data_IF_766760374083
#
_entry.id   IF_766760374083
#
_cell.length_a   1.000
_cell.length_b   1.000
_cell.length_c   1.000
_cell.angle_alpha   90.00
_cell.angle_beta   90.00
_cell.angle_gamma   90.00
#
_symmetry.space_group_name_H-M   'P 1'
#
loop_
_entity.id
_entity.type
_entity.pdbx_description
1 polymer ?
#
# COMPACT_ATOMS: atom_id res chain seq x y z
N UNK A 1 -46.65 -23.24 28.42
CA UNK A 1 -45.57 -22.36 28.72
C UNK A 1 -44.10 -23.07 27.40
N UNK A 2 -44.62 -24.22 26.83
CA UNK A 2 -43.29 -24.56 26.01
C UNK A 2 -42.97 -24.04 24.64
N UNK A 3 -43.87 -22.91 24.82
CA UNK A 3 -43.92 -21.71 23.33
C UNK A 3 -43.00 -20.54 23.77
N UNK A 4 -42.77 -20.28 24.84
CA UNK A 4 -41.89 -19.15 25.20
C UNK A 4 -40.22 -19.46 25.72
N UNK A 5 -40.16 -20.45 25.42
CA UNK A 5 -38.61 -21.05 25.48
C UNK A 5 -37.83 -21.24 24.34
N UNK A 6 -38.72 -20.97 22.78
CA UNK A 6 -38.47 -21.51 21.77
C UNK A 6 -38.25 -19.40 20.94
N UNK A 7 -38.61 -18.56 21.86
CA UNK A 7 -38.00 -17.21 21.40
C UNK A 7 -37.09 -16.61 21.82
N UNK A 8 -36.45 -17.18 22.69
CA UNK A 8 -34.88 -16.69 23.66
C UNK A 8 -34.13 -17.00 22.83
N UNK A 9 -34.12 -18.69 22.39
CA UNK A 9 -33.11 -18.95 21.52
C UNK A 9 -32.70 -18.35 20.27
N UNK A 10 -33.62 -17.92 19.53
CA UNK A 10 -33.88 -16.76 18.00
C UNK A 10 -32.94 -15.48 18.13
N UNK A 11 -33.18 -15.34 19.23
CA UNK A 11 -32.44 -13.85 19.86
C UNK A 11 -30.61 -13.95 19.80
N UNK A 12 -30.25 -15.02 20.30
CA UNK A 12 -29.22 -15.17 20.97
C UNK A 12 -28.23 -15.54 19.42
N UNK A 13 -28.48 -15.71 18.33
CA UNK A 13 -28.17 -15.82 17.16
C UNK A 13 -27.81 -14.40 16.21
N UNK A 14 -28.44 -13.72 16.53
CA UNK A 14 -27.71 -12.23 15.68
C UNK A 14 -26.95 -11.58 16.05
N UNK A 15 -26.02 -12.12 17.25
CA UNK A 15 -24.46 -11.55 17.70
C UNK A 15 -23.34 -11.69 16.83
N UNK A 16 -23.91 -12.59 15.99
CA UNK A 16 -22.10 -12.75 15.27
C UNK A 16 -22.19 -10.93 14.82
N UNK A 17 -21.53 -10.46 15.73
CA UNK A 17 -20.80 -9.42 14.80
C UNK A 17 -19.69 -9.55 14.01
N UNK A 18 -19.70 -9.16 12.73
CA UNK A 18 -18.66 -9.90 12.20
C UNK A 18 -17.80 -8.74 12.71
N UNK A 19 -16.40 -9.10 13.51
CA UNK A 19 -15.16 -8.37 13.53
C UNK A 19 -14.34 -8.40 11.76
N UNK A 20 -15.25 -7.15 11.46
CA UNK A 20 -14.34 -7.13 10.10
C UNK A 20 -12.76 -6.73 10.58
N UNK A 21 -12.02 -7.30 10.33
CA UNK A 21 -10.51 -7.31 10.82
C UNK A 21 -10.31 -6.05 9.27
N UNK A 22 -9.57 -4.94 9.73
CA UNK A 22 -9.20 -4.39 8.45
C UNK A 22 -8.01 -5.39 7.68
N UNK A 23 -9.26 -5.80 6.34
CA UNK A 23 -8.04 -6.94 5.72
C UNK A 23 -6.86 -5.92 5.09
N UNK A 24 -5.68 -6.27 4.51
CA UNK A 24 -4.61 -5.83 4.17
C UNK A 24 -5.25 -5.49 2.53
N UNK A 25 -5.06 -4.25 1.92
CA UNK A 25 -5.11 -4.00 0.60
C UNK A 25 -3.90 -3.47 -0.31
N UNK A 26 -4.56 -3.92 -1.26
CA UNK A 26 -3.17 -3.69 -2.10
C UNK A 26 -2.99 -2.85 -3.39
N UNK A 27 -1.98 -1.83 -3.81
CA UNK A 27 -2.13 -1.36 -4.23
C UNK A 27 -0.78 -1.10 -5.54
N UNK A 28 -1.26 -0.74 -6.41
CA UNK A 28 -0.10 -0.66 -7.86
C UNK A 28 -0.05 0.96 -7.96
N UNK A 29 1.44 1.02 -7.76
CA UNK A 29 1.91 2.41 -8.46
C UNK A 29 3.24 2.85 -7.80
N UNK A 30 3.95 4.07 -7.85
CA UNK A 30 5.52 4.17 -7.60
C UNK A 30 6.01 4.89 -6.28
N UNK A 31 7.38 4.27 -5.87
CA UNK A 31 7.75 4.85 -4.87
C UNK A 31 8.73 6.39 -5.45
N UNK A 32 8.09 7.40 -4.74
CA UNK A 32 8.65 8.71 -5.04
C UNK A 32 9.52 9.11 -4.00
N UNK A 33 9.50 10.32 -3.68
CA UNK A 33 10.36 11.65 -2.35
C UNK A 33 9.13 12.39 -2.43
N UNK A 34 9.16 12.95 -0.83
CA UNK A 34 8.22 13.50 -0.44
C UNK A 34 8.01 15.02 -1.13
N UNK A 35 9.56 15.63 -1.77
CA UNK A 35 9.53 17.22 -2.59
C UNK A 35 8.76 16.72 -3.84
N UNK A 36 8.91 15.62 -4.73
CA UNK A 36 8.41 15.43 -5.76
C UNK A 36 7.04 15.11 -6.60
N UNK A 37 6.65 14.33 -5.38
CA UNK A 37 5.45 13.35 -4.53
C UNK A 37 5.32 12.78 -6.50
N UNK A 38 3.97 13.36 -7.11
CA UNK A 38 3.44 12.64 -8.34
C UNK A 38 3.84 12.86 -9.36
N UNK A 39 4.93 14.13 -9.82
CA UNK A 39 5.80 14.40 -10.66
C UNK A 39 7.37 13.13 -10.95
N UNK A 40 7.23 12.75 -9.93
CA UNK A 40 8.62 11.72 -9.43
C UNK A 40 7.58 10.23 -9.49
N UNK A 41 6.68 9.99 -9.98
CA UNK A 41 5.85 8.93 -10.38
C UNK A 41 6.16 8.21 -11.78
N UNK A 42 7.73 7.51 -12.12
CA UNK A 42 8.25 7.34 -13.23
C UNK A 42 9.87 6.62 -13.23
N UNK A 43 9.74 5.84 -13.73
CA UNK A 43 11.32 5.42 -13.98
C UNK A 43 12.16 6.23 -14.21
N UNK A 44 12.39 7.04 -14.87
CA UNK A 44 13.39 7.69 -15.23
C UNK A 44 13.34 8.90 -14.07
N UNK A 45 12.99 8.90 -12.97
CA UNK A 45 12.88 9.49 -11.44
C UNK A 45 13.72 8.84 -10.22
N UNK A 46 14.61 7.69 -10.72
CA UNK A 46 14.90 6.73 -9.77
C UNK A 46 16.00 7.32 -9.23
N UNK A 47 17.09 7.89 -10.08
CA UNK A 47 18.22 8.82 -9.37
C UNK A 47 17.90 9.82 -9.15
N UNK A 48 17.21 10.50 -8.74
CA UNK A 48 16.36 11.43 -8.34
C UNK A 48 15.46 11.18 -6.83
N UNK A 49 15.12 10.43 -7.29
CA UNK A 49 14.42 9.96 -5.28
C UNK A 49 15.14 9.39 -4.47
N UNK A 50 16.40 8.70 -5.21
CA UNK A 50 17.22 8.34 -4.44
C UNK A 50 18.19 9.48 -3.58
N UNK A 51 18.56 10.81 -4.65
CA UNK A 51 19.15 11.60 -4.03
C UNK A 51 18.13 12.91 -3.07
N UNK A 52 17.11 12.87 -3.91
CA UNK A 52 16.24 13.81 -2.71
C UNK A 52 16.29 12.69 -1.19
N UNK A 53 15.58 11.63 -0.92
CA UNK A 53 15.78 10.51 0.25
C UNK A 53 17.04 10.98 1.06
N UNK A 54 18.12 10.57 0.11
CA UNK A 54 19.20 10.82 1.21
C UNK A 54 19.70 12.13 1.28
N UNK A 55 19.36 13.47 1.11
CA UNK A 55 19.01 14.62 1.28
C UNK A 55 18.12 15.18 2.80
N UNK A 56 17.18 13.49 2.84
CA UNK A 56 16.33 14.31 4.30
C UNK A 56 15.02 14.00 3.68
N UNK A 57 14.58 14.06 2.10
CA UNK A 57 13.10 13.22 1.86
C UNK A 57 12.74 12.59 2.31
N UNK A 58 11.30 12.09 2.66
CA UNK A 58 10.89 10.89 2.89
C UNK A 58 10.58 10.35 1.44
N UNK A 59 10.28 8.88 1.80
CA UNK A 59 9.78 8.20 0.71
C UNK A 59 8.10 8.30 1.22
N UNK A 60 7.38 8.34 -0.55
CA UNK A 60 6.15 8.15 -0.62
C UNK A 60 5.40 7.30 -1.30
N UNK A 61 4.22 7.20 -1.53
CA UNK A 61 4.02 6.08 -2.14
C UNK A 61 2.68 6.84 -3.16
N UNK A 62 2.99 6.88 -4.95
CA UNK A 62 1.92 7.65 -5.56
C UNK A 62 1.50 6.46 -6.35
N UNK A 63 -0.57 6.55 -5.89
CA UNK A 63 -1.19 5.30 -6.82
C UNK A 63 -1.13 5.54 -7.84
N UNK A 64 -0.91 4.35 -9.33
CA UNK A 64 -1.39 4.33 -10.20
C UNK A 64 -2.80 5.24 -10.73
N UNK A 65 -4.06 4.80 -10.02
CA UNK A 65 -4.91 5.61 -9.92
C UNK A 65 -4.86 6.91 -9.69
N UNK A 66 -5.17 7.77 -10.33
CA UNK A 66 -5.01 9.36 -9.81
C UNK A 66 -4.22 9.92 -9.53
N UNK A 67 -3.04 9.37 -9.65
CA UNK A 67 -2.04 9.89 -8.91
C UNK A 67 -1.78 10.36 -7.67
N UNK A 68 -2.67 9.91 -6.50
CA UNK A 68 -2.82 10.49 -5.58
C UNK A 68 -1.36 9.96 -4.64
N UNK A 69 -0.97 10.81 -3.90
CA UNK A 69 0.47 10.43 -3.09
C UNK A 69 0.01 10.43 -1.68
N UNK A 70 0.09 9.05 -1.06
CA UNK A 70 -0.02 8.85 0.36
C UNK A 70 1.66 8.59 0.98
N UNK A 71 1.64 9.74 2.06
CA UNK A 71 2.47 9.51 2.81
C UNK A 71 2.49 8.35 3.52
N UNK A 72 3.72 7.66 4.14
CA UNK A 72 3.89 6.12 4.84
C UNK A 72 4.59 6.37 5.81
N UNK A 73 3.88 5.59 6.96
CA UNK A 73 4.39 5.59 8.45
C UNK A 73 5.36 4.79 8.73
N UNK A 74 5.97 3.98 7.42
CA UNK A 74 6.88 3.21 7.51
C UNK A 74 7.83 3.09 6.58
N UNK A 75 8.34 4.46 6.62
CA UNK A 75 9.03 4.62 5.26
C UNK A 75 10.58 3.66 5.08
N UNK A 76 10.99 2.64 5.89
CA UNK A 76 12.49 1.96 5.67
C UNK A 76 11.52 0.83 5.20
N UNK A 77 10.64 0.90 4.65
CA UNK A 77 9.81 -0.46 3.84
C UNK A 77 10.43 -0.12 2.47
N UNK A 78 10.06 1.10 1.94
CA UNK A 78 10.53 1.48 0.60
C UNK A 78 11.83 1.39 0.16
N UNK A 79 12.89 2.23 1.12
CA UNK A 79 14.23 2.51 0.99
C UNK A 79 14.62 1.83 0.44
N UNK A 80 14.72 0.56 -0.17
CA UNK A 80 14.97 -0.17 -1.59
C UNK A 80 14.37 -0.28 -2.89
N UNK A 81 13.14 0.09 -2.89
CA UNK A 81 12.14 0.98 -4.11
C UNK A 81 12.29 1.74 -4.61
N UNK A 82 13.11 3.08 -4.07
CA UNK A 82 13.15 4.00 -4.15
C UNK A 82 12.88 4.41 -6.64
N UNK A 83 11.97 5.21 -7.20
CA UNK A 83 11.39 5.05 -8.21
C UNK A 83 11.34 3.60 -9.13
N UNK A 84 10.75 2.64 -8.18
CA UNK A 84 10.48 1.58 -8.75
C UNK A 84 9.13 1.27 -9.04
N UNK A 85 8.29 0.89 -9.74
CA UNK A 85 6.94 0.71 -10.14
C UNK A 85 6.80 -0.49 -9.38
N UNK A 86 5.75 -0.59 -8.29
CA UNK A 86 5.46 -2.15 -7.15
C UNK A 86 3.89 -1.94 -6.88
N UNK A 87 3.44 -2.76 -6.04
CA UNK A 87 2.39 -2.87 -5.80
C UNK A 87 2.65 -3.23 -4.41
N UNK A 88 2.25 -2.67 -3.81
CA UNK A 88 2.32 -2.35 -2.22
C UNK A 88 1.08 -2.97 -1.79
N UNK A 89 0.98 -4.13 -0.13
CA UNK A 89 0.55 -4.56 0.28
C UNK A 89 0.20 -3.76 1.88
N UNK A 90 -0.92 -3.45 2.35
CA UNK A 90 -0.65 -2.43 3.57
C UNK A 90 -2.03 -2.34 4.01
N UNK A 91 -2.10 -1.27 5.10
CA UNK A 91 -3.13 -1.23 5.96
C UNK A 91 -3.01 0.39 6.01
N UNK A 92 -4.26 1.18 5.12
CA UNK A 92 -4.58 2.85 5.86
C UNK A 92 -4.55 3.11 7.12
N UNK A 93 -3.53 3.83 7.34
CA UNK A 93 -4.01 4.31 8.87
C UNK A 93 -5.24 5.02 9.14
N UNK A 94 -5.61 5.55 10.44
CA UNK A 94 -6.74 6.67 10.68
C UNK A 94 -6.15 8.02 10.20
N UNK A 95 -4.98 8.62 10.16
CA UNK A 95 -4.20 9.01 10.08
C UNK A 95 -4.22 9.55 8.80
N UNK A 96 -4.16 8.66 7.59
CA UNK A 96 -4.34 8.96 6.12
C UNK A 96 -2.67 8.79 5.79
N UNK A 97 -2.39 7.69 6.42
CA UNK A 97 -0.81 7.54 6.27
C UNK A 97 -0.75 5.88 5.84
N UNK A 98 0.15 5.36 4.58
CA UNK A 98 -0.33 3.98 4.47
C UNK A 98 0.74 3.09 5.31
N UNK A 99 0.38 2.09 5.95
CA UNK A 99 1.16 1.24 6.63
C UNK A 99 1.48 -0.45 5.87
N UNK A 100 3.13 -0.01 5.51
CA UNK A 100 3.45 -0.89 3.98
C UNK A 100 3.80 -2.63 5.08
N UNK A 101 3.46 -3.45 4.79
CA UNK A 101 3.52 -4.49 4.84
C UNK A 101 4.40 -5.71 4.17
N UNK A 102 4.07 -5.30 2.71
CA UNK A 102 5.04 -6.00 1.95
C UNK A 102 5.23 -5.12 0.52
N UNK A 103 6.22 -5.61 -0.42
CA UNK A 103 6.17 -4.41 -1.31
C UNK A 103 6.37 -5.83 -2.73
N UNK A 104 5.72 -5.78 -3.68
CA UNK A 104 6.09 -6.47 -4.96
C UNK A 104 6.43 -5.49 -6.13
N UNK A 105 7.61 -5.79 -6.74
CA UNK A 105 7.91 -5.44 -7.82
C UNK A 105 7.15 -5.71 -9.11
N UNK A 106 6.69 -4.42 -9.75
CA UNK A 106 6.33 -4.33 -10.89
C UNK A 106 6.78 -4.57 -12.46
N UNK A 107 6.54 -5.36 -13.56
CA UNK A 107 7.26 -5.59 -14.45
C UNK A 107 7.50 -4.12 -15.04
N UNK A 108 8.20 -3.42 -15.21
CA UNK A 108 8.36 -1.91 -15.65
C UNK A 108 8.39 -1.88 -17.14
N UNK A 109 7.60 -0.52 -17.72
CA UNK A 109 7.40 -0.65 -19.12
C UNK A 109 8.47 -0.31 -19.71
N UNK A 110 8.71 -1.09 -20.92
CA UNK A 110 9.87 -0.82 -21.84
C UNK A 110 10.89 -1.88 -20.64
N UNK A 111 11.04 -1.76 -19.80
CA UNK A 111 12.04 -2.21 -19.44
C UNK A 111 12.27 -4.20 -19.54
N UNK A 112 13.28 -4.29 -20.01
CA UNK A 112 13.71 -5.90 -20.06
C UNK A 112 14.31 -6.34 -19.31
N UNK A 113 14.43 -5.74 -17.92
CA UNK A 113 14.15 -6.79 -16.63
C UNK A 113 13.18 -7.49 -16.67
N UNK A 114 12.77 -7.69 -16.88
CA UNK A 114 11.68 -8.02 -16.63
C UNK A 114 12.21 -9.41 -16.06
N UNK A 115 12.29 -9.27 -16.41
CA UNK A 115 11.55 -10.30 -16.28
C UNK A 115 11.94 -11.17 -14.66
N UNK A 116 12.38 -10.51 -14.81
CA UNK A 116 12.45 -10.86 -14.44
C UNK A 116 12.07 -11.01 -13.64
N UNK A 117 12.30 -10.81 -13.57
CA UNK A 117 11.98 -10.99 -13.05
C UNK A 117 10.97 -11.32 -12.17
N UNK A 118 10.96 -11.73 -13.01
CA UNK A 118 9.88 -12.90 -13.06
C UNK A 118 10.52 -13.41 -11.99
N UNK A 119 10.87 -13.11 -11.70
CA UNK A 119 10.64 -13.32 -10.98
C UNK A 119 10.46 -14.01 -10.28
N UNK A 120 10.44 -13.46 -9.46
CA UNK A 120 10.00 -13.90 -8.54
C UNK A 120 9.62 -13.99 -7.79
#
# INVERSE_FOLDING_TARGET
>A
MKKRVLLVIGLYLCSMTLLAAAKDQSWDGWISDSKCGAKGANAAHEACAKKCVGAGEKPVFVTDKGDKVIPVDNPDALQDHLGHHVQVTGTMTSGGSLHVDSVKMLAQKGGTGSGMSDMH
#
